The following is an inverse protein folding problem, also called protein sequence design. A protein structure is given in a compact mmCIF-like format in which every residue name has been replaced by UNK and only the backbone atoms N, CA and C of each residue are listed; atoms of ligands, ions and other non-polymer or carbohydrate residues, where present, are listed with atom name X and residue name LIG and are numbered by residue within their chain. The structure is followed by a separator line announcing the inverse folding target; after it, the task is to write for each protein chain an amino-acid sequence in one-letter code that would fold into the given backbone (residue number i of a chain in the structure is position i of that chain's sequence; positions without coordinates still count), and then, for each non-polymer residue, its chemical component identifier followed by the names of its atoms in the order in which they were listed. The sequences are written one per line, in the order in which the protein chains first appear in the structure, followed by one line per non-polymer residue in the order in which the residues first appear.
data_IF_384438047316
#
_entry.id   IF_384438047316
#
_cell.length_a   1.000
_cell.length_b   1.000
_cell.length_c   1.000
_cell.angle_alpha   90.00
_cell.angle_beta   90.00
_cell.angle_gamma   90.00
#
_symmetry.space_group_name_H-M   'P 1'
#
loop_
_entity.id
_entity.type
_entity.pdbx_description
1 polymer ?
#
# COMPACT_ATOMS: atom_id res chain seq x y z
N UNK A 1 -6.47 -14.69 -2.98
CA UNK A 1 -5.68 -12.97 -2.61
C UNK A 1 -4.88 -13.72 -1.00
N UNK A 2 -3.97 -13.26 -1.16
CA UNK A 2 -2.74 -12.81 -0.14
C UNK A 2 -2.89 -11.58 0.67
N UNK A 3 -2.88 -11.69 1.91
CA UNK A 3 -2.94 -10.50 2.88
C UNK A 3 -1.64 -10.27 3.01
N UNK A 4 -1.33 -8.43 3.44
CA UNK A 4 -0.04 -7.96 3.39
C UNK A 4 -0.67 -7.07 3.97
N UNK A 5 0.54 -6.56 5.22
CA UNK A 5 0.54 -5.23 5.71
C UNK A 5 1.08 -4.27 4.93
N UNK A 6 0.00 -2.90 5.64
CA UNK A 6 0.61 -1.91 5.00
C UNK A 6 0.84 -0.55 6.20
N UNK A 7 2.09 -0.11 6.01
CA UNK A 7 2.49 1.27 7.01
C UNK A 7 1.88 2.10 6.78
N UNK A 8 1.02 2.57 7.24
CA UNK A 8 0.62 4.51 6.82
C UNK A 8 1.68 5.50 7.61
N UNK A 9 2.85 6.12 7.14
CA UNK A 9 3.50 6.97 7.68
C UNK A 9 3.13 8.30 7.51
N UNK A 10 3.10 8.90 8.61
CA UNK A 10 2.69 10.55 8.68
C UNK A 10 3.71 11.18 8.38
N UNK A 11 3.60 12.56 7.34
CA UNK A 11 4.51 13.04 6.76
C UNK A 11 4.17 14.57 6.95
N UNK A 12 5.70 15.73 7.01
CA UNK A 12 4.91 16.69 7.05
C UNK A 12 5.13 17.05 5.20
N UNK A 13 4.12 18.16 4.52
CA UNK A 13 4.01 17.95 3.26
C UNK A 13 5.09 19.29 2.67
N UNK A 14 6.21 18.94 2.72
CA UNK A 14 7.72 19.62 2.84
C UNK A 14 8.74 19.18 1.78
N UNK A 15 9.46 19.18 1.60
CA UNK A 15 10.66 18.88 0.27
C UNK A 15 11.69 17.92 1.64
N UNK A 16 12.30 16.74 0.84
CA UNK A 16 12.79 15.95 1.82
C UNK A 16 12.67 15.05 2.43
N UNK A 17 11.11 15.22 3.11
CA UNK A 17 10.22 14.07 3.92
C UNK A 17 9.75 12.42 3.59
N UNK A 18 9.95 12.56 1.83
CA UNK A 18 9.59 11.27 1.47
C UNK A 18 10.86 10.71 1.41
N UNK A 19 12.13 11.83 0.88
CA UNK A 19 13.29 11.12 0.84
C UNK A 19 13.93 10.77 1.72
N UNK A 20 13.58 11.12 3.42
CA UNK A 20 14.29 11.03 4.41
C UNK A 20 13.76 9.46 5.14
N UNK A 21 12.32 8.94 4.61
CA UNK A 21 11.57 8.05 4.94
C UNK A 21 12.26 7.03 3.57
N UNK A 22 12.60 7.00 2.55
CA UNK A 22 13.00 6.26 1.90
C UNK A 22 14.10 5.39 2.46
N UNK A 23 15.33 6.95 2.52
CA UNK A 23 16.72 6.35 3.47
C UNK A 23 16.73 5.40 4.46
N UNK A 24 15.49 5.76 5.38
CA UNK A 24 15.84 5.54 6.52
C UNK A 24 15.48 3.73 6.41
N UNK A 25 14.48 3.46 5.40
CA UNK A 25 14.13 2.10 4.78
C UNK A 25 15.19 1.10 4.10
N UNK A 26 15.81 2.42 3.67
CA UNK A 26 17.13 1.36 2.69
C UNK A 26 17.94 1.10 3.63
N UNK A 27 18.33 2.01 5.01
CA UNK A 27 19.29 1.98 6.07
C UNK A 27 19.39 0.68 6.71
N UNK A 28 18.11 0.38 6.87
CA UNK A 28 17.32 -0.76 7.69
C UNK A 28 17.34 -2.02 6.81
N UNK A 29 17.64 -1.88 5.48
CA UNK A 29 17.54 -2.94 4.55
C UNK A 29 15.91 -3.73 4.58
N UNK A 30 15.45 -2.59 3.73
CA UNK A 30 14.15 -2.98 3.87
C UNK A 30 13.72 -2.38 2.66
N UNK A 31 13.03 -3.21 1.97
CA UNK A 31 12.86 -3.27 0.21
C UNK A 31 11.26 -2.50 0.28
N UNK A 32 10.97 -1.44 -0.03
CA UNK A 32 9.61 -0.76 -0.87
C UNK A 32 9.02 -1.80 -2.18
N UNK A 33 7.68 -2.50 -1.43
CA UNK A 33 6.96 -2.98 -2.50
C UNK A 33 6.48 -2.24 -3.21
N UNK A 34 5.55 -1.52 -2.43
CA UNK A 34 4.63 -0.48 -3.15
C UNK A 34 4.36 0.56 -2.30
N UNK A 35 4.28 1.82 -2.52
CA UNK A 35 4.57 3.24 -2.20
C UNK A 35 3.33 4.09 -2.28
N UNK A 36 2.38 4.77 -1.71
CA UNK A 36 1.66 5.36 -2.28
C UNK A 36 1.66 6.97 -1.30
N UNK A 37 2.27 7.72 -2.04
CA UNK A 37 2.07 9.12 -1.27
C UNK A 37 1.42 10.18 -1.57
N UNK A 38 0.63 10.89 -0.56
CA UNK A 38 -0.48 11.65 -0.76
C UNK A 38 -0.56 12.91 0.26
N UNK A 39 -0.98 14.62 -0.12
CA UNK A 39 -1.20 15.08 1.19
C UNK A 39 -2.24 15.78 0.98
N UNK A 40 -2.16 16.81 1.94
CA UNK A 40 -3.36 17.72 2.60
C UNK A 40 -3.17 18.66 3.45
N UNK A 41 -3.01 19.64 2.44
CA UNK A 41 -2.70 21.11 3.07
C UNK A 41 -1.06 20.49 3.42
N UNK A 42 -0.64 21.26 4.69
CA UNK A 42 0.62 20.83 5.23
C UNK A 42 0.97 19.70 5.86
N UNK A 43 -0.05 18.44 5.93
CA UNK A 43 0.12 17.46 5.81
C UNK A 43 0.21 16.16 5.18
N UNK A 44 1.35 15.30 5.21
CA UNK A 44 1.16 14.28 4.26
C UNK A 44 1.22 12.42 4.32
N UNK A 45 1.35 11.78 3.65
CA UNK A 45 1.13 10.28 4.10
C UNK A 45 2.01 9.67 2.98
N UNK A 46 2.53 8.15 3.52
CA UNK A 46 3.21 7.62 2.81
C UNK A 46 2.47 6.29 2.99
N UNK A 47 1.73 5.65 2.14
CA UNK A 47 1.33 4.46 2.67
C UNK A 47 2.23 3.47 2.00
N UNK A 48 3.07 2.00 2.52
CA UNK A 48 3.92 1.45 2.14
C UNK A 48 3.85 -0.30 2.44
N UNK A 49 3.91 -0.50 1.36
CA UNK A 49 3.86 -1.73 1.28
C UNK A 49 5.81 -2.48 1.36
N UNK A 50 6.19 -3.09 2.29
CA UNK A 50 7.76 -3.46 2.38
C UNK A 50 7.65 -5.05 2.74
N UNK A 51 8.97 -5.50 2.34
CA UNK A 51 9.34 -6.76 2.33
C UNK A 51 9.44 -7.46 4.03
N UNK A 52 9.96 -6.59 4.94
CA UNK A 52 9.82 -6.78 5.95
C UNK A 52 9.41 -5.80 7.17
N UNK A 53 8.29 -6.07 7.44
CA UNK A 53 7.06 -4.83 8.06
C UNK A 53 7.47 -4.91 9.76
N UNK A 54 8.31 -5.94 10.43
CA UNK A 54 9.03 -6.03 11.47
C UNK A 54 10.17 -5.15 11.35
N UNK A 55 11.31 -5.23 10.62
CA UNK A 55 12.12 -4.26 10.42
C UNK A 55 11.92 -2.83 10.56
N UNK A 56 11.10 -2.42 9.19
CA UNK A 56 10.28 -1.47 9.22
C UNK A 56 10.53 -0.36 10.15
N UNK A 57 9.35 -1.22 10.82
CA UNK A 57 8.66 -0.58 12.36
C UNK A 57 9.67 -0.03 12.81
N UNK A 58 10.85 -0.94 13.05
CA UNK A 58 11.58 -1.06 13.91
C UNK A 58 12.29 0.63 13.72
N UNK A 59 12.09 0.91 12.45
CA UNK A 59 13.09 2.11 11.79
C UNK A 59 12.45 3.16 12.23
N UNK A 60 11.21 3.34 11.69
CA UNK A 60 10.31 4.18 12.22
C UNK A 60 9.74 4.33 13.88
N UNK A 61 10.45 3.61 14.78
CA UNK A 61 9.67 3.58 16.13
C UNK A 61 11.18 4.69 15.94
N UNK A 62 12.68 4.13 15.87
CA UNK A 62 13.78 4.32 16.27
C UNK A 62 13.91 6.17 15.19
N UNK A 63 13.57 6.66 14.84
CA UNK A 63 13.45 7.97 13.84
C UNK A 63 12.12 9.00 14.34
N UNK A 64 11.39 7.90 15.51
CA UNK A 64 10.27 8.75 15.80
C UNK A 64 8.81 9.52 14.96
N UNK A 65 8.72 8.88 13.83
CA UNK A 65 8.16 8.70 13.00
C UNK A 65 6.56 8.04 13.34
N UNK A 66 5.52 8.79 13.28
CA UNK A 66 4.28 8.30 13.26
C UNK A 66 3.64 7.11 12.49
N UNK A 67 2.78 6.22 12.76
CA UNK A 67 2.52 5.45 11.78
C UNK A 67 1.60 4.68 12.27
N UNK A 68 0.48 4.32 11.80
CA UNK A 68 -0.28 3.02 11.66
C UNK A 68 -0.11 1.94 10.55
N UNK A 69 -0.72 0.50 11.66
CA UNK A 69 -0.45 -0.29 10.61
C UNK A 69 -2.05 -1.13 9.82
N UNK A 70 -1.82 -1.48 8.70
CA UNK A 70 -3.59 -2.13 8.49
C UNK A 70 -3.20 -3.14 7.44
N UNK A 71 -4.29 -3.72 7.00
CA UNK A 71 -4.17 -5.05 6.55
C UNK A 71 -4.46 -4.70 4.73
N UNK A 72 -4.01 -5.28 3.86
CA UNK A 72 -4.48 -5.02 2.64
C UNK A 72 -4.78 -6.53 1.98
N UNK A 73 -5.46 -6.87 0.89
CA UNK A 73 -5.76 -7.96 0.28
C UNK A 73 -4.69 -7.60 -1.00
N UNK A 74 -3.75 -8.26 -1.48
CA UNK A 74 -2.95 -8.41 -2.47
C UNK A 74 -3.48 -9.74 -3.05
N UNK A 75 -3.96 -9.11 -4.57
CA UNK A 75 -5.04 -9.99 -5.80
C UNK A 75 -3.82 -9.64 -7.19
N UNK A 76 -3.81 -10.58 -8.05
CA UNK A 76 -3.35 -10.59 -9.29
C UNK A 76 -4.35 -10.53 -10.24
N UNK A 77 -4.54 -9.94 -11.29
CA UNK A 77 -5.33 -10.17 -12.32
C UNK A 77 -4.77 -10.17 -13.62
N UNK A 78 -4.80 -10.19 -14.65
CA UNK A 78 -4.34 -10.37 -16.18
C UNK A 78 -4.09 -8.66 -16.54
N UNK A 79 -3.02 -8.68 -17.02
CA UNK A 79 -2.79 -7.04 -17.56
C UNK A 79 -3.48 -7.00 -18.72
N UNK A 80 -4.68 -6.08 -18.92
CA UNK A 80 -5.32 -6.29 -20.03
C UNK A 80 -6.75 -5.11 -19.78
N UNK A 81 -6.89 -5.01 -20.58
CA UNK A 81 -8.89 -3.79 -20.83
C UNK A 81 -9.96 -5.26 -19.81
N UNK A 82 -9.97 -4.28 -19.22
CA UNK A 82 -11.53 -5.25 -18.45
C UNK A 82 -11.44 -6.30 -16.95
N UNK A 83 -10.12 -6.50 -17.03
CA UNK A 83 -9.84 -7.32 -15.61
C UNK A 83 -10.11 -6.69 -14.22
N UNK A 84 -9.94 -4.92 -14.65
CA UNK A 84 -9.71 -4.58 -13.40
C UNK A 84 -11.85 -4.22 -13.10
N UNK A 85 -12.07 -4.23 -13.95
CA UNK A 85 -13.84 -4.12 -14.15
C UNK A 85 -13.99 -5.34 -13.89
N UNK A 86 -13.80 -6.20 -14.27
CA UNK A 86 -14.38 -7.53 -14.02
C UNK A 86 -14.16 -8.16 -12.41
N UNK A 87 -13.04 -7.84 -11.80
CA UNK A 87 -12.63 -7.96 -11.09
C UNK A 87 -13.39 -6.73 -9.51
N UNK A 88 -13.77 -6.29 -9.82
CA UNK A 88 -14.05 -4.82 -9.03
C UNK A 88 -16.09 -5.12 -9.33
N UNK A 89 -16.59 -5.70 -10.65
CA UNK A 89 -17.88 -6.33 -9.88
C UNK A 89 -18.21 -7.04 -9.40
N UNK A 90 -17.03 -8.20 -9.32
CA UNK A 90 -17.71 -9.36 -8.55
C UNK A 90 -17.13 -8.83 -7.10
N UNK A 91 -16.59 -7.89 -6.67
CA UNK A 91 -16.37 -7.66 -4.86
C UNK A 91 -18.00 -6.61 -4.65
N UNK A 92 -18.11 -6.22 -5.75
CA UNK A 92 -19.24 -5.49 -5.85
C UNK A 92 -20.75 -6.25 -5.67
N UNK A 93 -21.05 -7.34 -6.31
CA UNK A 93 -21.78 -8.04 -5.91
C UNK A 93 -22.13 -9.00 -4.69
N UNK A 94 -20.59 -9.11 -3.98
CA UNK A 94 -20.51 -9.34 -2.72
C UNK A 94 -20.82 -8.44 -1.66
N UNK A 95 -21.22 -6.96 -2.22
CA UNK A 95 -21.56 -6.16 -1.25
C UNK A 95 -20.43 -5.52 -0.70
N UNK A 96 -19.49 -5.98 -0.72
CA UNK A 96 -17.92 -5.28 -0.45
C UNK A 96 -17.37 -3.86 -1.29
N UNK A 97 -17.19 -2.74 0.06
CA UNK A 97 -16.89 -1.35 -0.35
C UNK A 97 -15.36 -1.08 -0.45
N UNK A 98 -14.41 -0.86 -1.62
CA UNK A 98 -13.07 -0.38 -1.43
C UNK A 98 -12.94 0.84 -0.85
N UNK A 99 -12.52 0.56 0.02
CA UNK A 99 -12.13 2.03 0.88
C UNK A 99 -10.68 2.99 0.23
N UNK A 100 -9.88 1.86 -0.19
CA UNK A 100 -8.95 2.15 -1.02
C UNK A 100 -7.94 1.00 -2.18
N UNK A 101 -7.30 1.59 -3.29
CA UNK A 101 -7.23 0.10 -4.12
C UNK A 101 -5.70 1.34 -4.98
N UNK A 102 -5.03 0.53 -5.00
CA UNK A 102 -3.69 0.52 -5.99
C UNK A 102 -3.23 -0.51 -6.63
N UNK A 103 -3.34 -0.23 -7.89
CA UNK A 103 -2.25 -0.99 -9.22
C UNK A 103 -0.94 -0.90 -9.43
N UNK A 104 -0.30 -2.41 -9.76
CA UNK A 104 1.15 -1.78 -10.15
C UNK A 104 0.83 -2.88 -11.56
N UNK A 105 1.31 -1.81 -12.31
CA UNK A 105 1.26 -3.38 -13.65
C UNK A 105 2.42 -2.43 -15.04
N UNK A 106 3.84 -3.49 -14.37
CA UNK A 106 4.82 -2.68 -15.26
C UNK A 106 4.40 -2.75 -16.41
N UNK A 107 5.35 -2.41 -17.28
CA UNK A 107 5.29 -2.10 -18.88
C UNK A 107 5.94 -3.41 -19.24
N UNK A 108 5.06 -4.35 -20.15
CA UNK A 108 5.18 -5.55 -20.63
C UNK A 108 4.86 -6.69 -19.64
N UNK A 109 4.31 -6.65 -18.18
CA UNK A 109 4.23 -7.32 -17.00
C UNK A 109 2.81 -8.27 -17.74
N UNK A 110 2.55 -9.76 -17.79
CA UNK A 110 1.64 -10.25 -17.94
C UNK A 110 0.52 -10.43 -16.55
N UNK A 111 0.96 -9.95 -15.50
CA UNK A 111 -0.29 -10.08 -14.65
C UNK A 111 0.01 -8.57 -13.97
N UNK A 112 -1.12 -7.90 -13.38
CA UNK A 112 -1.21 -7.14 -12.71
C UNK A 112 -1.31 -7.07 -11.27
N UNK A 113 -0.79 -6.22 -10.52
CA UNK A 113 -1.00 -6.92 -8.79
C UNK A 113 -1.74 -5.31 -8.44
N UNK A 114 -3.04 -5.96 -7.50
CA UNK A 114 -3.63 -5.00 -6.84
C UNK A 114 -3.62 -4.85 -5.48
N UNK A 115 -3.53 -3.98 -4.75
CA UNK A 115 -3.38 -3.63 -3.25
C UNK A 115 -4.73 -3.29 -2.71
N UNK A 116 -5.71 -3.89 -1.98
CA UNK A 116 -7.14 -2.98 -2.12
C UNK A 116 -7.09 -3.58 -0.11
N UNK A 117 -8.00 -2.39 0.17
CA UNK A 117 -8.52 -1.98 1.80
C UNK A 117 -9.71 -1.65 1.56
N UNK A 118 -10.54 -2.88 2.12
CA UNK A 118 -11.89 -2.92 2.13
C UNK A 118 -12.54 -2.92 3.58
N UNK A 119 -13.70 -2.14 3.41
CA UNK A 119 -14.44 -1.99 4.93
C UNK A 119 -14.70 -3.39 5.75
N UNK A 120 -15.13 -4.55 5.22
CA UNK A 120 -15.59 -5.56 5.25
C UNK A 120 -14.74 -7.12 4.59
N UNK A 121 -13.25 -6.75 4.82
CA UNK A 121 -12.53 -7.44 3.88
C UNK A 121 -12.23 -9.02 5.39
N UNK A 122 -12.18 -8.22 6.32
CA UNK A 122 -11.91 -10.00 7.23
C UNK A 122 -13.42 -10.77 7.11
N UNK A 123 -14.17 -10.61 6.81
CA UNK A 123 -15.43 -11.38 6.86
C UNK A 123 -15.88 -11.66 5.89
N UNK A 124 -15.37 -10.89 4.29
CA UNK A 124 -15.97 -11.39 3.09
C UNK A 124 -15.05 -12.16 1.84
N UNK A 125 -13.94 -11.77 2.09
CA UNK A 125 -12.80 -12.51 1.18
C UNK A 125 -11.90 -13.58 2.19
#
# INVERSE_FOLDING_TARGET
MAKVKQLTVSLENRPRTLAHLAKLLADAKVNVVALLGSTAGAQGSAQVVVDNVNRAKKALDKAGLSYTEGTLEQVEVENKPGALAEFAAKLAKKGINIDSAYVTAPKGAKKAVLLLATSSLATRL
#
